data_IF_191152573378
#
_entry.id   IF_191152573378
#
_cell.length_a   1.000
_cell.length_b   1.000
_cell.length_c   1.000
_cell.angle_alpha   90.00
_cell.angle_beta   90.00
_cell.angle_gamma   90.00
#
_symmetry.space_group_name_H-M   'P 1'
#
loop_
_entity.id
_entity.type
_entity.pdbx_description
1 polymer ?
#
# COMPACT_ATOMS: atom_id res chain seq x y z
N UNK A 1 -17.39 -2.36 32.72
CA UNK A 1 -17.75 -1.14 32.00
C UNK A 1 -18.80 -1.82 30.56
N UNK A 2 -19.77 -1.31 30.08
CA UNK A 2 -20.22 -1.94 28.93
C UNK A 2 -19.39 -1.30 27.85
N UNK A 3 -18.99 -2.63 27.28
CA UNK A 3 -18.33 -2.76 26.05
C UNK A 3 -19.19 -3.26 24.79
N UNK A 4 -19.70 -1.49 24.20
CA UNK A 4 -20.01 -1.97 22.32
C UNK A 4 -19.51 -2.72 21.78
N UNK A 5 -18.60 -2.82 21.18
CA UNK A 5 -17.71 -3.27 20.49
C UNK A 5 -17.09 -4.62 20.70
N UNK A 6 -16.34 -5.53 19.84
CA UNK A 6 -15.18 -6.35 20.22
C UNK A 6 -13.76 -5.39 19.89
N UNK A 7 -14.02 -5.24 18.70
CA UNK A 7 -12.78 -4.23 18.35
C UNK A 7 -13.36 -2.84 17.88
N UNK A 8 -11.92 -2.10 18.07
CA UNK A 8 -12.62 -0.48 17.60
C UNK A 8 -11.26 -0.75 16.37
N UNK A 9 -11.41 -0.21 15.11
CA UNK A 9 -10.36 0.32 13.74
C UNK A 9 -10.26 1.66 14.23
N UNK A 10 -9.17 2.18 14.05
CA UNK A 10 -8.87 3.37 13.68
C UNK A 10 -8.13 3.98 12.24
N UNK A 11 -8.88 4.83 11.43
CA UNK A 11 -8.44 4.96 10.20
C UNK A 11 -9.35 4.01 9.22
N UNK A 12 -9.61 4.97 8.32
CA UNK A 12 -10.24 3.93 7.01
C UNK A 12 -10.49 3.68 5.81
N UNK A 13 -8.66 3.84 5.78
CA UNK A 13 -7.93 3.58 4.25
C UNK A 13 -7.40 1.94 4.19
N UNK A 14 -6.84 1.77 3.09
CA UNK A 14 -7.02 0.53 2.81
C UNK A 14 -6.84 -0.55 3.39
N UNK A 15 -5.73 -0.32 4.79
CA UNK A 15 -5.58 -0.92 5.45
C UNK A 15 -6.64 -1.16 6.74
N UNK A 16 -7.23 -0.20 7.44
CA UNK A 16 -8.38 -0.71 8.03
C UNK A 16 -9.75 -1.13 7.87
N UNK A 17 -9.91 -0.70 6.42
CA UNK A 17 -11.18 -1.19 5.72
C UNK A 17 -10.62 -2.99 5.60
N UNK A 18 -9.76 -3.29 5.51
CA UNK A 18 -9.54 -4.62 5.35
C UNK A 18 -9.29 -5.07 6.08
N UNK A 19 -9.24 -4.63 7.32
CA UNK A 19 -9.37 -5.42 8.94
C UNK A 19 -10.73 -5.25 9.51
N UNK A 20 -11.40 -4.13 9.22
CA UNK A 20 -12.67 -4.03 9.54
C UNK A 20 -13.55 -5.18 9.03
N UNK A 21 -13.00 -5.21 7.62
CA UNK A 21 -14.32 -6.58 6.75
C UNK A 21 -13.84 -7.84 7.74
N UNK A 22 -12.18 -8.22 7.56
CA UNK A 22 -11.86 -9.69 8.13
C UNK A 22 -12.40 -9.83 9.55
N UNK A 23 -12.22 -8.72 10.47
CA UNK A 23 -12.88 -8.81 11.86
C UNK A 23 -14.32 -9.11 11.68
N UNK A 24 -15.08 -8.81 10.62
CA UNK A 24 -16.89 -8.79 10.77
C UNK A 24 -17.33 -10.31 9.69
N UNK A 25 -15.96 -10.37 8.51
CA UNK A 25 -16.33 -11.95 8.39
C UNK A 25 -15.89 -12.75 9.48
N UNK A 26 -15.67 -12.81 11.08
CA UNK A 26 -15.22 -13.26 11.98
C UNK A 26 -16.40 -13.10 12.93
N UNK A 27 -17.56 -12.58 12.98
CA UNK A 27 -18.36 -12.29 13.73
C UNK A 27 -18.12 -11.25 14.76
N UNK A 28 -17.21 -10.91 14.54
CA UNK A 28 -17.24 -9.40 15.51
C UNK A 28 -17.53 -8.20 15.08
N UNK A 29 -18.35 -7.53 16.52
CA UNK A 29 -18.79 -6.36 16.48
C UNK A 29 -17.59 -5.33 16.34
N UNK A 30 -18.00 -4.57 15.35
CA UNK A 30 -16.81 -3.93 14.68
C UNK A 30 -17.03 -2.06 14.77
N UNK A 31 -16.28 -1.10 15.34
CA UNK A 31 -16.52 0.04 15.18
C UNK A 31 -14.83 0.41 14.41
N UNK A 32 -15.76 1.26 13.04
CA UNK A 32 -14.58 1.77 11.88
C UNK A 32 -14.41 3.32 12.39
N UNK A 33 -13.36 4.50 12.99
CA UNK A 33 -13.78 5.23 12.93
C UNK A 33 -12.39 6.01 11.78
N UNK A 34 -13.33 6.50 10.61
CA UNK A 34 -12.13 7.80 9.86
C UNK A 34 -12.63 9.09 9.98
N UNK A 35 -11.64 10.23 9.80
CA UNK A 35 -11.55 11.49 9.96
C UNK A 35 -12.31 12.11 8.80
N UNK A 36 -12.33 11.68 7.54
CA UNK A 36 -12.69 11.94 6.41
C UNK A 36 -14.08 11.09 5.92
N UNK A 37 -14.21 11.09 4.93
CA UNK A 37 -15.05 9.89 3.65
C UNK A 37 -13.49 8.66 3.69
N UNK A 38 -14.24 7.44 3.84
CA UNK A 38 -13.82 6.46 2.78
C UNK A 38 -13.17 6.63 1.66
N UNK A 39 -12.36 6.37 1.25
CA UNK A 39 -11.73 6.84 -0.32
C UNK A 39 -11.01 7.91 -0.68
N UNK A 40 -11.12 8.77 0.54
CA UNK A 40 -10.30 10.32 0.46
C UNK A 40 -9.55 9.92 0.15
N UNK A 41 -8.35 11.14 -0.68
CA UNK A 41 -7.36 11.29 -1.44
C UNK A 41 -6.05 11.96 -0.39
N UNK A 42 -6.16 11.73 0.85
CA UNK A 42 -5.74 12.77 1.67
C UNK A 42 -4.74 12.44 1.95
N UNK A 43 -4.87 10.99 2.64
CA UNK A 43 -3.66 9.90 2.74
C UNK A 43 -2.69 9.10 2.21
N UNK A 44 -2.75 8.12 2.22
CA UNK A 44 -1.55 6.91 1.19
C UNK A 44 -2.36 6.03 0.35
N UNK A 45 -4.06 5.83 0.37
CA UNK A 45 -4.87 4.96 -0.24
C UNK A 45 -5.53 5.36 -1.10
N UNK A 46 -5.57 6.53 -1.72
CA UNK A 46 -6.18 7.86 -2.58
C UNK A 46 -5.58 7.25 -4.04
N UNK A 47 -6.43 7.32 -5.16
CA UNK A 47 -6.15 7.61 -6.71
C UNK A 47 -6.40 6.02 -7.30
N UNK A 48 -6.33 5.71 -8.56
CA UNK A 48 -7.35 5.07 -9.18
C UNK A 48 -6.19 3.59 -8.92
N UNK A 49 -4.99 3.43 -9.08
CA UNK A 49 -4.65 2.51 -9.43
C UNK A 49 -2.98 2.09 -8.28
N UNK A 50 -2.43 1.12 -7.94
CA UNK A 50 -1.16 0.64 -7.57
C UNK A 50 -0.75 -0.70 -7.85
N UNK A 51 0.66 -0.68 -8.18
CA UNK A 51 1.21 -2.02 -8.51
C UNK A 51 1.07 -3.39 -7.65
N UNK A 52 0.89 -4.51 -8.13
CA UNK A 52 0.80 -5.63 -7.30
C UNK A 52 2.62 -6.28 -7.80
N UNK A 53 3.14 -6.68 -6.82
CA UNK A 53 4.25 -7.43 -7.58
C UNK A 53 4.77 -8.59 -6.56
N UNK A 54 5.33 -9.47 -6.64
CA UNK A 54 5.90 -10.60 -5.84
C UNK A 54 7.47 -10.32 -5.91
N UNK A 55 8.25 -9.77 -6.73
CA UNK A 55 9.57 -8.99 -6.56
C UNK A 55 9.68 -8.40 -5.57
N UNK A 56 10.59 -8.91 -4.61
CA UNK A 56 11.02 -7.87 -3.54
C UNK A 56 12.48 -8.95 -3.16
N UNK A 57 13.93 -8.01 -2.79
CA UNK A 57 15.17 -8.78 -2.43
C UNK A 57 14.74 -9.34 -1.02
N UNK A 58 14.06 -9.50 -0.32
CA UNK A 58 13.42 -9.95 0.85
C UNK A 58 12.81 -11.40 0.59
N UNK A 59 13.16 -12.38 1.09
CA UNK A 59 12.49 -13.25 1.37
C UNK A 59 11.14 -13.58 2.20
N UNK A 60 11.01 -12.61 3.15
CA UNK A 60 9.75 -12.63 3.63
C UNK A 60 8.48 -11.82 2.97
N UNK A 61 8.65 -10.70 2.21
CA UNK A 61 8.02 -10.03 1.10
C UNK A 61 7.64 -11.05 -0.09
N UNK A 62 8.78 -11.86 -0.38
CA UNK A 62 8.35 -12.34 -1.42
C UNK A 62 7.45 -13.56 -0.67
N UNK A 63 7.20 -14.08 -0.26
CA UNK A 63 6.41 -14.92 0.87
C UNK A 63 5.11 -14.00 0.78
N UNK A 64 5.33 -12.77 1.79
CA UNK A 64 4.06 -12.19 2.03
C UNK A 64 3.29 -12.16 0.56
N UNK A 65 3.89 -11.59 -0.16
CA UNK A 65 3.45 -11.51 -1.91
C UNK A 65 2.49 -12.04 -2.18
N UNK A 66 3.20 -13.48 -2.16
CA UNK A 66 2.61 -14.70 -2.74
C UNK A 66 0.96 -14.90 -1.93
N UNK A 67 1.13 -15.32 -0.79
CA UNK A 67 0.12 -15.14 0.03
C UNK A 67 -1.06 -14.62 -0.01
N UNK A 68 -0.43 -12.58 -0.04
CA UNK A 68 -1.67 -11.55 -0.54
C UNK A 68 -1.99 -11.83 -1.79
N UNK A 69 -1.39 -12.31 -2.89
CA UNK A 69 -1.78 -12.46 -4.33
C UNK A 69 -3.08 -13.58 -4.23
N UNK A 70 -3.27 -14.79 -3.35
CA UNK A 70 -4.17 -15.56 -2.87
C UNK A 70 -5.55 -14.68 -2.05
N UNK A 71 -5.25 -13.82 -1.11
CA UNK A 71 -5.88 -13.20 -0.40
C UNK A 71 -6.57 -11.99 -1.14
N UNK A 72 -6.13 -11.61 -2.55
CA UNK A 72 -6.61 -10.65 -3.41
C UNK A 72 -7.76 -11.61 -4.36
N UNK A 73 -7.47 -12.64 -4.80
CA UNK A 73 -8.35 -13.64 -5.59
C UNK A 73 -9.76 -13.91 -4.36
N UNK A 74 -9.33 -14.53 -3.58
CA UNK A 74 -10.66 -14.63 -2.30
C UNK A 74 -11.35 -13.41 -1.68
N UNK A 75 -10.58 -11.99 -1.70
CA UNK A 75 -11.20 -10.36 -2.10
C UNK A 75 -12.50 -10.35 -3.02
N UNK A 76 -11.92 -10.82 -4.36
CA UNK A 76 -12.25 -10.41 -5.72
C UNK A 76 -13.66 -11.45 -5.80
N UNK A 77 -13.60 -12.81 -5.26
CA UNK A 77 -15.09 -13.40 -5.84
C UNK A 77 -15.90 -13.26 -4.53
N UNK A 78 -15.18 -12.55 -3.06
CA UNK A 78 -16.21 -11.88 -2.23
C UNK A 78 -17.22 -10.84 -3.09
N UNK A 79 -16.57 -9.86 -3.14
CA UNK A 79 -16.92 -8.77 -3.93
C UNK A 79 -17.34 -8.66 -4.75
N UNK A 80 -17.44 -9.21 -6.04
CA UNK A 80 -17.66 -9.87 -6.90
C UNK A 80 -17.61 -8.78 -7.89
N UNK A 81 -16.02 -8.13 -7.81
CA UNK A 81 -15.73 -7.31 -9.21
C UNK A 81 -13.94 -7.91 -9.02
N UNK A 82 -13.67 -7.28 -10.13
CA UNK A 82 -12.38 -7.14 -10.43
C UNK A 82 -11.40 -6.18 -9.50
N UNK A 83 -10.62 -6.52 -9.03
CA UNK A 83 -9.83 -5.69 -7.83
C UNK A 83 -8.14 -5.70 -8.48
N UNK A 84 -7.46 -6.64 -8.77
CA UNK A 84 -6.54 -6.94 -9.31
C UNK A 84 -6.29 -7.97 -10.71
N UNK A 85 -5.73 -6.54 -11.51
CA UNK A 85 -5.53 -6.87 -13.21
C UNK A 85 -4.31 -7.23 -13.09
N UNK A 86 -4.30 -8.50 -14.06
CA UNK A 86 -2.60 -9.00 -13.94
C UNK A 86 -1.99 -8.59 -15.13
N UNK A 87 -1.45 -7.95 -15.37
CA UNK A 87 -0.33 -6.79 -16.83
C UNK A 87 0.94 -7.92 -17.04
N UNK A 88 1.51 -8.10 -15.88
CA UNK A 88 2.78 -8.51 -15.69
C UNK A 88 3.74 -7.43 -15.38
N UNK A 89 4.28 -7.72 -14.63
CA UNK A 89 5.50 -6.61 -13.85
C UNK A 89 6.79 -6.91 -14.65
N UNK A 90 8.09 -5.55 -15.01
CA UNK A 90 9.12 -6.20 -15.11
C UNK A 90 9.49 -5.40 -14.27
N UNK A 91 10.94 -5.60 -13.83
CA UNK A 91 12.06 -4.67 -13.10
C UNK A 91 13.31 -5.21 -13.88
N UNK A 92 13.85 -3.97 -14.00
CA UNK A 92 14.87 -3.70 -15.21
C UNK A 92 16.22 -3.21 -14.49
N UNK A 93 17.52 -3.91 -15.20
CA UNK A 93 18.68 -3.25 -14.08
C UNK A 93 19.50 -4.41 -13.58
N UNK A 94 20.21 -3.72 -12.32
CA UNK A 94 20.69 -4.57 -11.28
C UNK A 94 20.19 -4.86 -9.93
N UNK A 95 19.21 -3.58 -9.29
CA UNK A 95 18.30 -4.33 -8.73
C UNK A 95 16.96 -4.92 -9.23
N UNK A 96 16.96 -5.37 -10.17
CA UNK A 96 15.79 -6.23 -10.74
C UNK A 96 17.09 -7.60 -10.27
N UNK A 97 17.97 -7.49 -10.82
CA UNK A 97 18.73 -9.13 -10.54
C UNK A 97 19.04 -9.32 -9.43
N UNK A 98 18.74 -8.64 -8.29
CA UNK A 98 18.56 -8.48 -6.99
C UNK A 98 17.66 -9.57 -6.50
N UNK A 99 16.14 -8.92 -7.06
CA UNK A 99 15.08 -9.38 -6.68
C UNK A 99 15.07 -10.87 -7.53
N UNK A 100 15.46 -10.62 -8.67
CA UNK A 100 15.39 -12.44 -9.35
C UNK A 100 16.00 -13.29 -8.49
N UNK A 101 17.30 -13.12 -8.07
CA UNK A 101 18.01 -14.02 -7.38
C UNK A 101 17.12 -14.15 -5.69
N UNK A 102 16.53 -13.68 -5.23
CA UNK A 102 15.74 -13.91 -4.22
C UNK A 102 14.14 -14.68 -4.71
N UNK A 103 13.57 -14.18 -5.75
CA UNK A 103 12.53 -14.90 -6.48
C UNK A 103 12.79 -16.20 -6.25
N UNK A 104 13.80 -16.68 -7.31
CA UNK A 104 14.39 -17.73 -7.41
C UNK A 104 14.86 -18.78 -6.26
N UNK A 105 15.30 -17.91 -4.91
CA UNK A 105 15.11 -18.71 -4.01
C UNK A 105 14.60 -19.02 -3.02
N UNK A 106 13.46 -18.82 -3.74
CA UNK A 106 11.57 -18.52 -3.00
C UNK A 106 11.19 -19.66 -3.97
N UNK A 107 11.39 -20.04 -4.70
CA UNK A 107 10.76 -21.17 -5.71
C UNK A 107 9.85 -20.15 -7.05
N UNK A 108 10.37 -19.39 -7.16
CA UNK A 108 9.02 -18.67 -7.66
C UNK A 108 9.89 -18.63 -9.51
N UNK A 109 8.76 -18.34 -9.88
CA UNK A 109 9.09 -18.26 -11.48
C UNK A 109 9.17 -16.66 -12.02
N UNK A 110 10.55 -16.45 -12.91
CA UNK A 110 10.15 -15.28 -13.63
C UNK A 110 11.32 -15.67 -14.86
N UNK A 111 10.60 -14.74 -15.85
CA UNK A 111 10.96 -14.85 -17.25
C UNK A 111 12.13 -13.70 -17.39
N UNK A 112 13.71 -14.29 -17.97
CA UNK A 112 14.48 -13.12 -18.45
C UNK A 112 14.11 -13.05 -19.88
N UNK A 113 13.73 -11.74 -20.36
CA UNK A 113 13.53 -10.49 -21.24
C UNK A 113 14.78 -10.41 -22.16
N UNK A 114 14.95 -10.11 -23.08
CA UNK A 114 16.00 -9.23 -24.12
C UNK A 114 14.96 -7.92 -24.79
N UNK A 115 15.43 -6.98 -24.66
CA UNK A 115 14.45 -5.66 -25.42
C UNK A 115 13.98 -5.86 -26.26
N UNK A 116 14.48 -6.77 -27.44
CA UNK A 116 13.63 -6.88 -28.23
C UNK A 116 12.22 -8.00 -27.96
N UNK A 117 11.82 -8.97 -27.13
CA UNK A 117 11.16 -9.83 -27.12
C UNK A 117 10.00 -8.53 -25.97
N UNK A 118 10.72 -7.71 -25.52
CA UNK A 118 9.98 -6.58 -24.66
C UNK A 118 9.05 -5.25 -25.65
N UNK A 119 9.82 -5.11 -26.73
CA UNK A 119 9.13 -4.46 -27.76
C UNK A 119 8.02 -5.19 -28.35
N UNK A 120 8.25 -6.56 -28.82
CA UNK A 120 7.14 -7.19 -29.27
C UNK A 120 5.94 -7.46 -28.41
N UNK A 121 6.06 -7.66 -27.51
CA UNK A 121 5.22 -7.93 -26.29
C UNK A 121 4.40 -6.51 -25.79
N UNK A 122 5.00 -5.63 -25.81
CA UNK A 122 4.86 -4.19 -25.18
C UNK A 122 5.31 -3.18 -26.17
N UNK A 123 4.54 -2.81 -27.34
CA UNK A 123 4.86 -1.87 -28.23
C UNK A 123 5.58 -0.39 -27.60
N UNK A 124 5.48 -0.33 -26.51
CA UNK A 124 5.29 1.05 -25.92
C UNK A 124 6.45 1.36 -25.68
N UNK A 125 7.03 0.36 -25.09
CA UNK A 125 8.61 0.10 -23.97
C UNK A 125 9.71 -0.05 -24.82
N UNK A 126 10.66 1.01 -24.64
CA UNK A 126 12.04 1.59 -25.26
C UNK A 126 13.04 1.46 -24.07
N UNK A 127 13.87 0.47 -24.20
CA UNK A 127 15.13 -0.10 -23.14
C UNK A 127 16.51 -0.22 -23.93
N UNK A 128 17.28 -0.28 -23.23
CA UNK A 128 18.81 -0.09 -24.17
C UNK A 128 19.29 -1.63 -24.33
N UNK A 129 19.74 -1.74 -25.89
CA UNK A 129 20.28 -3.31 -26.66
C UNK A 129 20.50 -4.24 -25.26
N UNK A 130 21.18 -3.58 -23.93
CA UNK A 130 22.02 -4.48 -22.86
C UNK A 130 21.46 -4.17 -21.54
N UNK A 131 19.98 -3.84 -21.88
CA UNK A 131 19.37 -3.57 -20.64
C UNK A 131 19.36 -5.13 -19.90
N UNK A 132 18.95 -5.47 -18.69
CA UNK A 132 18.69 -6.80 -18.17
C UNK A 132 17.36 -6.39 -17.81
N UNK A 133 16.61 -7.28 -18.05
CA UNK A 133 14.64 -7.53 -17.92
C UNK A 133 14.04 -8.43 -17.33
N UNK A 134 13.98 -8.40 -15.76
CA UNK A 134 12.95 -9.40 -15.39
C UNK A 134 11.58 -9.59 -15.48
N UNK A 135 10.83 -10.44 -16.25
CA UNK A 135 9.57 -10.62 -16.15
C UNK A 135 9.13 -11.35 -14.86
N UNK A 136 8.44 -11.06 -14.23
CA UNK A 136 7.30 -11.50 -13.35
C UNK A 136 5.68 -11.39 -13.95
N UNK A 137 4.97 -12.94 -14.46
CA UNK A 137 4.05 -13.22 -15.16
C UNK A 137 2.60 -12.72 -13.90
N UNK A 138 2.79 -12.50 -12.54
CA UNK A 138 1.66 -12.34 -11.57
C UNK A 138 1.75 -10.61 -11.32
N UNK A 139 2.65 -10.36 -11.85
CA UNK A 139 2.58 -8.55 -12.01
C UNK A 139 1.52 -8.46 -12.26
N UNK A 140 1.04 -6.77 -11.79
CA UNK A 140 0.29 -6.18 -12.01
C UNK A 140 -0.14 -4.95 -11.49
N UNK A 141 -1.93 -4.53 -11.53
CA UNK A 141 -2.20 -3.44 -10.72
C UNK A 141 -3.53 -3.57 -9.93
N UNK A 142 -3.30 -3.55 -8.46
CA UNK A 142 -4.15 -2.81 -7.92
C UNK A 142 -5.58 -2.15 -8.12
N UNK A 143 -6.42 -1.74 -8.31
CA UNK A 143 -7.66 -0.98 -8.75
C UNK A 143 -7.73 -0.28 -7.25
N UNK A 144 -7.10 0.46 -6.70
CA UNK A 144 -6.86 1.31 -5.38
C UNK A 144 -8.28 1.70 -4.88
N UNK A 145 -8.56 2.74 -5.47
CA UNK A 145 -10.19 3.22 -4.56
C UNK A 145 -10.93 2.33 -4.89
N UNK A 146 -11.34 1.15 -5.52
CA UNK A 146 -12.62 0.28 -5.87
C UNK A 146 -11.80 -0.86 -4.24
N UNK A 147 -10.62 -0.81 -4.63
CA UNK A 147 -10.84 -1.95 -3.29
C UNK A 147 -10.93 -1.32 -2.04
N UNK A 148 -10.73 -0.36 -1.63
CA UNK A 148 -11.18 0.48 -0.46
C UNK A 148 -12.02 0.54 -0.42
N UNK A 149 -13.29 0.92 -1.39
CA UNK A 149 -14.48 1.05 -1.05
C UNK A 149 -15.19 -0.68 -0.93
N UNK A 150 -14.77 -1.22 -2.15
CA UNK A 150 -15.18 -2.48 -2.01
C UNK A 150 -15.28 -3.09 -0.06
N UNK A 151 -13.91 -2.94 0.56
CA UNK A 151 -13.64 -3.62 1.88
C UNK A 151 -14.49 -3.10 2.74
N UNK A 152 -15.07 -1.77 2.40
CA UNK A 152 -15.85 -0.76 3.68
C UNK A 152 -17.17 -1.44 3.70
N UNK A 153 -17.27 -1.55 2.24
CA UNK A 153 -18.61 -2.67 2.04
C UNK A 153 -19.00 -3.62 2.39
N UNK A 154 -18.26 -4.69 1.98
CA UNK A 154 -18.25 -5.82 2.45
C UNK A 154 -18.10 -5.86 4.04
N UNK A 155 -17.15 -4.72 5.03
CA UNK A 155 -17.52 -4.56 6.32
C UNK A 155 -18.73 -3.91 6.87
N UNK A 156 -19.38 -3.25 6.01
CA UNK A 156 -20.78 -2.53 6.64
C UNK A 156 -21.45 -3.98 6.47
N UNK A 157 -21.60 -4.40 4.85
CA UNK A 157 -22.75 -5.12 4.89
C UNK A 157 -22.59 -6.74 6.25
N UNK A 158 -21.19 -7.02 6.48
CA UNK A 158 -20.65 -7.75 7.92
C UNK A 158 -21.18 -7.30 8.99
N UNK A 159 -21.76 -6.07 9.53
CA UNK A 159 -22.20 -5.15 10.36
C UNK A 159 -21.71 -4.31 11.49
N UNK A 160 -20.24 -4.16 10.41
CA UNK A 160 -19.55 -2.90 11.31
C UNK A 160 -20.05 -1.78 11.21
N UNK A 161 -19.71 -0.83 12.36
CA UNK A 161 -20.24 0.38 11.84
C UNK A 161 -19.23 1.53 11.60
N UNK A 162 -19.52 2.48 10.78
CA UNK A 162 -18.27 3.07 9.66
C UNK A 162 -18.83 4.40 10.95
N UNK A 163 -17.76 5.11 10.89
CA UNK A 163 -18.11 6.23 11.11
C UNK A 163 -16.99 7.27 10.71
N UNK A 164 -17.69 7.67 9.47
CA UNK A 164 -16.76 8.74 8.70
C UNK A 164 -16.90 10.25 9.40
N UNK A 165 -16.18 11.09 9.12
CA UNK A 165 -15.95 12.94 9.80
C UNK A 165 -15.57 12.46 11.05
N UNK A 166 -15.17 11.18 11.41
CA UNK A 166 -15.32 11.47 12.92
C UNK A 166 -13.56 11.34 13.44
N UNK A 167 -12.93 12.34 13.74
CA UNK A 167 -11.38 11.87 14.28
C UNK A 167 -11.19 11.48 15.38
N UNK A 168 -10.47 10.89 15.86
CA UNK A 168 -9.91 10.00 16.86
C UNK A 168 -8.75 11.08 17.32
N UNK A 169 -8.54 11.76 18.71
CA UNK A 169 -7.56 12.14 18.99
C UNK A 169 -7.16 11.25 19.54
N UNK A 170 -7.38 10.27 20.50
CA UNK A 170 -6.17 9.79 21.62
C UNK A 170 -7.04 8.37 21.97
N UNK A 171 -6.50 7.24 21.93
CA UNK A 171 -5.92 6.11 22.08
C UNK A 171 -5.77 5.93 23.31
N UNK A 172 -5.99 5.47 24.67
CA UNK A 172 -5.42 4.49 26.07
C UNK A 172 -5.87 3.16 26.18
N UNK A 173 -5.21 2.79 25.96
CA UNK A 173 -5.55 1.39 27.24
C UNK A 173 -5.83 1.22 28.42
N UNK A 174 -7.10 0.99 28.65
CA UNK A 174 -7.52 1.07 30.01
C UNK A 174 -7.89 -0.81 30.36
N UNK A 175 -6.98 -0.44 31.38
CA UNK A 175 -7.42 -2.11 32.24
C UNK A 175 -7.20 -3.40 30.96
N UNK A 176 -7.83 -4.44 30.96
CA UNK A 176 -7.77 -5.10 29.62
C UNK A 176 -8.69 -4.69 28.43
N UNK A 177 -9.10 -3.42 28.14
CA UNK A 177 -9.25 -2.99 27.31
C UNK A 177 -8.78 -1.55 26.87
N UNK A 178 -9.18 -1.12 25.65
CA UNK A 178 -8.71 0.63 25.44
C UNK A 178 -10.18 1.48 25.07
N UNK A 179 -9.72 2.54 25.81
CA UNK A 179 -10.55 3.89 25.64
C UNK A 179 -10.13 4.86 24.33
N UNK A 180 -11.05 5.09 23.18
CA UNK A 180 -10.76 5.59 21.87
C UNK A 180 -11.70 6.72 22.25
N UNK A 181 -11.34 8.35 22.21
CA UNK A 181 -11.89 9.16 22.15
C UNK A 181 -11.72 9.96 20.80
N UNK A 182 -13.22 10.33 20.23
CA UNK A 182 -13.51 10.59 18.94
C UNK A 182 -14.07 11.87 18.81
N UNK A 183 -13.83 13.20 18.48
CA UNK A 183 -14.95 13.97 18.40
C UNK A 183 -15.92 14.40 19.65
N UNK A 184 -15.25 14.44 21.00
CA UNK A 184 -15.59 15.05 21.99
C UNK A 184 -16.88 13.25 22.65
N UNK A 185 -16.88 12.04 21.89
CA UNK A 185 -17.24 11.04 21.89
C UNK A 185 -16.47 9.92 22.42
N UNK A 186 -16.91 9.10 23.81
CA UNK A 186 -15.50 8.40 24.00
C UNK A 186 -16.14 6.41 23.85
N UNK A 187 -15.61 5.93 23.11
CA UNK A 187 -15.81 4.51 22.80
C UNK A 187 -15.13 3.59 23.27
N UNK A 188 -14.86 1.98 23.95
CA UNK A 188 -14.76 1.42 24.53
C UNK A 188 -14.89 -0.03 23.94
N UNK A 189 -13.81 -0.90 24.00
CA UNK A 189 -13.16 -2.03 23.42
C UNK A 189 -12.51 -2.99 23.90
N UNK A 190 -12.36 -4.43 23.82
CA UNK A 190 -11.34 -5.43 24.79
C UNK A 190 -9.73 -4.39 23.76
N UNK A 191 -9.67 -4.38 22.19
CA UNK A 191 -8.52 -3.97 21.40
C UNK A 191 -8.89 -2.93 20.47
N UNK A 192 -8.02 -2.07 20.30
CA UNK A 192 -8.04 -1.05 18.79
C UNK A 192 -6.64 -1.43 18.36
N UNK A 193 -7.06 -1.41 16.86
CA UNK A 193 -5.82 -1.34 15.73
C UNK A 193 -6.19 0.05 15.25
N UNK A 194 -4.74 0.68 15.23
CA UNK A 194 -4.27 1.72 14.82
C UNK A 194 -3.76 1.78 13.14
N UNK A 195 -4.45 1.69 12.23
CA UNK A 195 -4.47 1.90 10.81
C UNK A 195 -4.40 3.26 10.38
N UNK A 196 -3.96 4.31 11.21
CA UNK A 196 -4.51 5.70 10.82
C UNK A 196 -2.97 6.26 9.80
N UNK A 197 -2.45 5.38 9.36
CA UNK A 197 -1.72 5.99 8.17
C UNK A 197 -0.90 7.22 8.47
N UNK A 198 -0.50 8.06 7.66
CA UNK A 198 0.19 8.93 8.12
C UNK A 198 0.02 10.01 9.69
N UNK A 199 -0.74 9.75 9.90
CA UNK A 199 -1.73 9.85 11.33
C UNK A 199 -1.10 8.88 12.66
N UNK A 200 -0.78 7.86 12.35
CA UNK A 200 -0.52 7.12 13.07
C UNK A 200 0.32 7.21 14.42
N UNK A 201 1.78 7.56 14.01
CA UNK A 201 2.46 8.37 14.87
C UNK A 201 2.31 9.07 15.89
N UNK A 202 1.47 9.85 15.99
CA UNK A 202 1.02 10.70 16.46
C UNK A 202 0.13 10.14 17.73
N UNK A 203 -0.84 9.16 17.30
CA UNK A 203 -1.49 8.51 18.59
C UNK A 203 -0.91 7.10 19.06
N UNK A 204 -0.10 6.89 18.46
CA UNK A 204 0.66 5.84 18.81
C UNK A 204 1.81 6.21 20.05
N UNK A 205 2.65 7.52 20.26
CA UNK A 205 2.95 8.01 21.04
C UNK A 205 2.22 9.18 22.05
N UNK A 206 1.26 8.82 21.73
CA UNK A 206 0.27 9.56 22.79
C UNK A 206 -0.20 8.43 24.03
N UNK A 207 -0.59 7.50 22.49
CA UNK A 207 -0.80 5.61 23.20
C UNK A 207 0.42 5.72 24.04
N UNK A 208 1.87 5.90 24.46
CA UNK A 208 2.94 5.36 24.91
C UNK A 208 3.74 4.48 24.15
N UNK A 209 3.18 4.44 22.67
CA UNK A 209 3.97 3.46 21.73
C UNK A 209 4.97 4.33 20.66
N UNK A 210 6.08 5.07 21.38
CA UNK A 210 6.43 5.60 20.32
C UNK A 210 7.18 4.96 19.27
N UNK A 211 6.43 5.16 17.70
CA UNK A 211 7.33 4.31 16.73
C UNK A 211 7.94 5.43 16.12
N UNK A 212 8.53 6.01 14.97
CA UNK A 212 9.51 6.65 14.37
C UNK A 212 9.01 6.36 12.99
N UNK A 213 7.76 6.95 12.93
CA UNK A 213 6.65 7.24 11.76
C UNK A 213 6.49 8.25 11.07
N UNK A 214 7.22 8.70 9.74
CA UNK A 214 8.07 10.06 9.30
C UNK A 214 6.62 9.75 8.12
N UNK A 215 6.06 11.09 7.89
CA UNK A 215 4.93 10.71 6.75
C UNK A 215 6.22 11.71 5.39
N UNK A 216 6.31 11.83 4.38
CA UNK A 216 6.46 11.89 3.07
C UNK A 216 5.67 12.55 2.22
N UNK A 217 5.88 13.50 1.42
CA UNK A 217 5.19 14.24 -0.19
C UNK A 217 5.39 13.32 -1.46
N UNK A 218 4.26 12.56 -1.29
CA UNK A 218 4.62 12.14 -2.67
C UNK A 218 3.63 12.19 -3.75
N UNK A 219 4.39 12.20 -5.02
CA UNK A 219 3.42 12.25 -5.84
C UNK A 219 3.35 11.48 -7.65
N UNK A 220 2.78 11.15 -8.43
CA UNK A 220 2.65 10.61 -9.40
C UNK A 220 2.17 11.72 -10.83
N UNK A 221 2.72 11.55 -11.87
CA UNK A 221 2.29 12.55 -12.96
C UNK A 221 1.48 11.11 -14.10
N UNK A 222 0.55 11.62 -15.09
CA UNK A 222 -0.40 10.78 -15.81
C UNK A 222 0.25 11.37 -17.28
N UNK A 223 0.50 10.31 -17.76
CA UNK A 223 0.11 10.12 -19.49
C UNK A 223 -0.07 9.76 -20.59
N UNK A 224 -0.58 9.87 -21.24
CA UNK A 224 -1.24 9.09 -22.38
C UNK A 224 -0.34 8.24 -24.07
N UNK A 225 -0.53 7.68 -24.49
CA UNK A 225 0.41 7.07 -25.55
C UNK A 225 -0.71 7.64 -26.36
N UNK A 226 0.17 8.21 -27.85
CA UNK A 226 -0.31 8.33 -29.16
C UNK A 226 -1.17 7.31 -29.60
N UNK A 227 -0.47 5.99 -29.75
CA UNK A 227 -1.12 4.71 -30.15
C UNK A 227 -1.65 3.99 -28.71
N UNK A 228 -2.62 3.83 -28.01
CA UNK A 228 -2.97 2.66 -27.16
C UNK A 228 -2.43 1.39 -27.25
N UNK A 229 -1.39 1.16 -26.44
CA UNK A 229 -1.60 -0.12 -26.27
C UNK A 229 -0.92 -0.78 -24.35
N UNK A 230 -0.99 -2.16 -24.31
CA UNK A 230 -1.00 -2.67 -23.47
C UNK A 230 0.16 -2.51 -22.30
N UNK A 231 0.39 -2.47 -21.42
CA UNK A 231 1.51 -2.34 -20.94
C UNK A 231 1.98 -3.29 -19.69
N UNK A 232 2.99 -3.85 -18.94
CA UNK A 232 3.16 -4.32 -17.65
C UNK A 232 3.20 -2.77 -16.63
N UNK A 233 3.46 -3.35 -15.48
CA UNK A 233 4.04 -2.26 -14.35
C UNK A 233 5.71 -2.25 -14.62
N UNK A 234 6.03 -1.25 -14.57
CA UNK A 234 7.52 -1.71 -14.82
C UNK A 234 8.47 -0.89 -13.34
N UNK A 235 9.65 -1.33 -12.68
CA UNK A 235 10.31 -0.29 -11.93
C UNK A 235 11.84 -0.32 -12.56
N UNK A 236 12.06 0.62 -12.59
CA UNK A 236 13.71 1.09 -13.58
C UNK A 236 14.63 1.30 -12.08
N UNK A 237 15.73 0.29 -12.27
CA UNK A 237 16.60 0.39 -11.27
C UNK A 237 17.87 1.10 -12.39
N UNK A 238 17.84 1.06 -13.78
CA UNK A 238 18.80 1.47 -14.26
C UNK A 238 19.63 3.14 -14.21
N UNK A 239 18.40 4.17 -14.01
CA UNK A 239 18.29 5.51 -13.45
C UNK A 239 18.93 5.75 -12.13
N UNK A 240 18.15 5.21 -11.09
CA UNK A 240 18.87 5.70 -9.62
C UNK A 240 18.62 4.63 -9.01
N UNK A 241 19.24 3.85 -8.35
CA UNK A 241 19.25 3.27 -7.16
C UNK A 241 18.61 3.21 -5.90
N UNK A 242 18.57 4.37 -5.78
CA UNK A 242 17.82 5.03 -4.43
C UNK A 242 16.11 6.04 -5.10
N UNK A 243 16.57 6.37 -5.72
CA UNK A 243 14.94 7.39 -6.33
C UNK A 243 14.98 6.73 -7.80
N UNK A 244 14.22 4.89 -7.45
CA UNK A 244 13.89 4.42 -8.53
C UNK A 244 12.21 4.94 -9.20
N UNK A 245 12.58 5.17 -10.13
CA UNK A 245 11.60 5.19 -11.42
C UNK A 245 10.37 4.33 -11.23
N UNK A 246 9.16 4.16 -11.37
CA UNK A 246 8.17 3.42 -11.46
C UNK A 246 6.95 3.50 -12.75
N UNK A 247 6.34 2.42 -13.01
CA UNK A 247 5.21 3.07 -14.02
C UNK A 247 3.79 1.99 -13.83
N UNK A 248 2.86 2.75 -14.06
CA UNK A 248 1.62 2.00 -13.61
C UNK A 248 0.73 2.42 -14.63
N UNK A 249 0.18 1.48 -15.43
CA UNK A 249 -0.56 1.44 -16.45
C UNK A 249 -2.47 1.52 -15.73
N UNK A 250 -2.98 1.96 -16.29
CA UNK A 250 -4.52 2.48 -16.39
C UNK A 250 -4.99 1.74 -16.73
N UNK A 251 -5.34 -0.34 -16.72
CA UNK A 251 -6.08 -0.89 -17.54
C UNK A 251 -7.29 -0.48 -17.94
N UNK A 252 -8.14 -0.03 -17.61
CA UNK A 252 -9.26 0.38 -17.78
C UNK A 252 -9.53 1.98 -18.90
N UNK A 253 -8.22 2.47 -19.24
CA UNK A 253 -7.27 3.33 -19.91
C UNK A 253 -6.50 3.23 -21.13
N UNK A 254 -7.16 2.55 -21.77
CA UNK A 254 -5.62 1.46 -22.77
C UNK A 254 -5.17 2.78 -23.04
N UNK A 255 -3.59 2.61 -22.88
CA UNK A 255 -2.42 3.70 -23.25
C UNK A 255 -2.29 4.73 -22.15
N UNK A 256 -3.27 5.28 -21.35
CA UNK A 256 -2.90 5.89 -20.06
C UNK A 256 -2.09 5.28 -19.53
N UNK A 257 -1.28 5.80 -18.30
CA UNK A 257 -0.47 5.17 -17.64
C UNK A 257 0.43 6.48 -15.95
N UNK A 258 0.96 6.10 -15.33
CA UNK A 258 1.47 6.99 -14.82
C UNK A 258 2.57 6.47 -14.09
N UNK A 259 3.74 7.92 -14.18
CA UNK A 259 4.92 7.23 -13.28
C UNK A 259 5.12 8.71 -12.45
N UNK A 260 6.19 7.67 -11.68
CA UNK A 260 6.47 8.45 -10.00
C UNK A 260 8.21 7.73 -9.96
N UNK A 261 8.82 8.76 -9.01
CA UNK A 261 10.22 8.44 -8.90
C UNK A 261 9.61 7.90 -7.22
N UNK A 262 9.93 6.79 -6.60
CA UNK A 262 10.12 6.58 -5.11
C UNK A 262 10.83 7.09 -4.06
N UNK A 263 10.43 7.48 -2.96
CA UNK A 263 10.67 7.92 -2.29
C UNK A 263 11.68 9.27 -2.63
N UNK A 264 10.97 10.16 -2.94
CA UNK A 264 11.46 11.78 -4.22
C UNK A 264 10.90 12.86 -3.09
N UNK A 265 9.65 12.42 -2.30
CA UNK A 265 9.08 13.90 -1.65
C UNK A 265 9.97 14.04 -0.24
N UNK A 266 10.16 15.51 -0.16
CA UNK A 266 10.24 15.20 1.99
C UNK A 266 9.46 15.44 2.99
N UNK A 267 10.12 15.12 4.06
CA UNK A 267 9.28 14.67 5.11
C UNK A 267 8.29 15.99 5.31
N UNK A 268 6.88 15.70 5.72
CA UNK A 268 5.85 16.59 5.78
C UNK A 268 5.24 16.00 7.06
N UNK A 269 4.59 17.23 7.54
CA UNK A 269 3.27 17.25 8.47
C UNK A 269 1.69 16.84 7.49
N UNK A 270 1.22 15.61 7.95
CA UNK A 270 -0.15 15.55 6.96
C UNK A 270 -1.37 16.17 7.31
N UNK A 271 -1.29 16.84 8.33
CA UNK A 271 -2.27 18.51 8.56
C UNK A 271 -2.18 19.10 7.66
N UNK A 272 -0.22 19.37 7.34
CA UNK A 272 0.02 20.42 6.82
C UNK A 272 0.29 20.77 5.15
N UNK A 273 0.18 19.74 4.85
CA UNK A 273 1.24 19.03 3.31
C UNK A 273 -0.05 20.00 2.36
N UNK A 274 0.73 20.67 1.30
CA UNK A 274 0.42 21.38 0.11
C UNK A 274 -0.43 20.25 -0.49
N UNK A 275 -1.38 20.39 -1.33
CA UNK A 275 -1.80 19.58 -2.60
C UNK A 275 -1.43 19.73 -3.82
N UNK A 276 -0.42 20.92 -3.72
CA UNK A 276 0.19 21.35 -5.32
C UNK A 276 1.37 20.51 -5.81
N UNK A 277 1.59 19.72 -6.90
CA UNK A 277 2.69 19.19 -7.20
C UNK A 277 3.81 20.03 -7.45
N UNK A 278 4.58 19.54 -7.18
CA UNK A 278 6.12 19.89 -7.07
C UNK A 278 6.52 19.80 -8.40
N UNK A 279 6.74 20.97 -9.22
CA UNK A 279 7.15 21.31 -10.82
C UNK A 279 8.49 20.31 -11.36
N UNK A 280 9.28 20.47 -10.50
CA UNK A 280 10.40 20.02 -10.89
C UNK A 280 10.71 18.53 -11.06
N UNK A 281 9.69 17.48 -9.84
CA UNK A 281 9.44 16.29 -10.33
C UNK A 281 8.26 15.94 -11.42
N UNK A 282 7.39 17.05 -11.64
CA UNK A 282 7.01 17.10 -13.10
C UNK A 282 8.07 16.68 -14.36
N UNK A 283 9.02 17.98 -14.29
CA UNK A 283 10.15 17.48 -15.18
C UNK A 283 10.46 16.20 -15.24
N UNK A 284 11.19 15.85 -13.31
CA UNK A 284 11.62 15.06 -14.16
C UNK A 284 11.45 13.42 -14.73
N UNK A 285 9.83 13.35 -14.24
CA UNK A 285 9.44 11.97 -14.91
C UNK A 285 8.83 12.34 -16.30
N UNK A 286 8.48 13.39 -16.57
CA UNK A 286 8.53 13.90 -18.16
C UNK A 286 9.91 13.60 -18.81
N UNK A 287 11.03 13.50 -18.24
CA UNK A 287 12.30 13.71 -19.26
C UNK A 287 12.33 11.83 -19.12
N UNK A 288 12.26 11.63 -18.02
CA UNK A 288 12.48 10.07 -18.10
C UNK A 288 11.51 9.37 -19.17
N UNK A 289 10.16 9.94 -18.93
CA UNK A 289 9.14 8.86 -20.00
C UNK A 289 9.62 9.09 -21.25
N UNK A 290 10.68 10.16 -21.97
CA UNK A 290 11.05 10.46 -23.09
C UNK A 290 11.97 9.62 -23.64
N UNK A 291 12.53 8.81 -22.55
CA UNK A 291 13.82 7.87 -23.40
C UNK A 291 13.22 6.41 -23.45
N UNK A 292 11.93 6.68 -22.40
CA UNK A 292 11.20 4.86 -21.92
C UNK A 292 10.30 4.22 -23.18
N UNK A 293 9.41 5.31 -23.89
CA UNK A 293 8.46 5.33 -24.04
C UNK A 293 8.31 5.45 -25.35
N UNK A 294 6.91 4.81 -26.54
CA UNK A 294 7.03 5.67 -27.73
C UNK A 294 6.16 6.86 -27.33
N UNK A 295 5.89 7.70 -28.81
CA UNK A 295 5.74 9.09 -28.94
C UNK A 295 4.16 9.10 -27.44
N UNK A 296 3.92 9.59 -27.21
CA UNK A 296 3.09 9.91 -25.96
C UNK A 296 3.11 11.49 -25.45
N UNK A 297 2.61 11.83 -24.63
CA UNK A 297 2.26 13.46 -24.18
C UNK A 297 1.89 13.18 -22.65
N UNK A 298 2.32 13.75 -21.91
CA UNK A 298 1.30 14.52 -20.44
C UNK A 298 0.04 14.74 -20.66
N UNK A 299 -1.12 14.36 -19.42
CA UNK A 299 -1.85 14.83 -20.12
C UNK A 299 -2.63 15.71 -18.32
N UNK A 300 -1.95 16.56 -17.78
CA UNK A 300 -1.73 18.07 -17.57
C UNK A 300 -2.18 17.54 -15.76
N UNK A 301 -2.53 15.62 -15.55
CA UNK A 301 -2.85 15.45 -14.60
C UNK A 301 -1.78 15.27 -13.14
N UNK A 302 -1.57 15.31 -11.90
CA UNK A 302 -0.35 15.18 -11.35
C UNK A 302 -1.72 14.84 -10.05
N UNK A 303 -1.46 13.51 -9.44
CA UNK A 303 -1.92 13.26 -7.91
C UNK A 303 -0.81 13.69 -7.36
N UNK A 304 -1.21 13.86 -5.70
CA UNK A 304 -0.35 13.91 -4.50
C UNK A 304 -0.66 12.73 -3.54
N UNK A 305 0.18 12.42 -3.12
CA UNK A 305 -0.62 11.33 -1.65
C UNK A 305 0.74 11.42 -0.84
N UNK A 306 1.09 10.57 0.22
CA UNK A 306 1.89 10.64 1.14
C UNK A 306 2.23 9.00 1.51
N UNK A 307 3.45 9.20 1.74
CA UNK A 307 3.96 7.68 2.33
C UNK A 307 4.10 8.05 3.90
N UNK A 308 4.35 6.89 4.61
CA UNK A 308 4.39 6.86 6.36
C UNK A 308 5.69 5.74 6.31
N UNK A 309 7.12 6.34 6.22
CA UNK A 309 8.34 5.66 6.24
C UNK A 309 8.57 5.30 7.70
N UNK A 310 9.09 4.61 7.93
CA UNK A 310 10.25 3.27 9.42
C UNK A 310 11.42 3.90 8.60
N UNK A 311 12.54 3.87 9.64
CA UNK A 311 14.00 4.23 9.46
C UNK A 311 14.70 2.94 8.41
N UNK A 312 14.17 1.62 8.91
CA UNK A 312 14.07 0.96 8.19
C UNK A 312 13.47 -0.25 6.56
N UNK A 313 12.70 0.96 6.26
CA UNK A 313 11.72 0.58 5.49
C UNK A 313 10.73 -0.21 5.95
N UNK A 314 10.74 -1.49 6.87
CA UNK A 314 10.13 -2.58 7.17
C UNK A 314 8.63 -2.16 7.47
N UNK A 315 7.77 -2.59 7.45
CA UNK A 315 5.95 -2.57 7.83
C UNK A 315 6.17 -2.65 9.74
N UNK A 316 5.30 -2.18 10.35
CA UNK A 316 5.06 -2.24 11.47
C UNK A 316 3.57 -2.83 11.46
N UNK A 317 3.92 -3.81 12.00
CA UNK A 317 2.60 -5.44 12.20
C UNK A 317 2.83 -5.95 14.09
N UNK A 318 1.92 -5.61 14.59
CA UNK A 318 2.33 -5.52 15.70
C UNK A 318 1.42 -5.51 16.74
N UNK A 319 1.59 -6.30 18.21
CA UNK A 319 0.17 -5.93 19.36
C UNK A 319 1.32 -5.92 20.71
N UNK A 320 0.97 -4.78 20.85
CA UNK A 320 0.88 -4.25 22.10
C UNK A 320 0.27 -3.88 23.51
N UNK A 321 0.07 -5.06 24.03
CA UNK A 321 -1.28 -5.22 25.25
C UNK A 321 -2.49 -5.13 24.42
N UNK A 322 -3.45 -4.28 24.59
CA UNK A 322 -4.66 -4.38 23.86
C UNK A 322 -4.65 -3.31 22.32
N UNK A 323 -3.43 -2.38 22.31
CA UNK A 323 -3.25 -1.69 21.31
C UNK A 323 -2.61 -2.24 20.08
N UNK A 324 -2.95 -2.98 19.04
CA UNK A 324 -2.51 -3.21 17.74
C UNK A 324 -2.31 -2.45 16.45
N UNK A 325 -1.21 -2.61 15.85
CA UNK A 325 -0.41 -1.60 15.40
C UNK A 325 -0.42 -2.22 13.56
N UNK A 326 -0.85 -1.04 12.96
CA UNK A 326 -0.83 -1.48 11.58
C UNK A 326 -0.75 -0.45 10.63
N UNK A 327 0.72 -0.50 10.57
CA UNK A 327 1.57 0.30 9.68
C UNK A 327 2.52 0.01 8.63
N UNK A 328 1.81 -0.75 7.43
CA UNK A 328 2.58 -1.07 6.34
C UNK A 328 2.70 -0.30 4.95
N UNK A 329 3.56 0.69 5.22
CA UNK A 329 3.40 2.22 4.26
C UNK A 329 5.15 1.57 3.62
N UNK A 330 5.64 2.43 3.99
CA UNK A 330 7.37 2.69 3.36
C UNK A 330 6.89 2.91 1.89
N UNK A 331 5.86 3.36 1.36
CA UNK A 331 5.80 3.59 -0.03
C UNK A 331 5.09 2.03 -0.90
N UNK A 332 5.08 1.06 0.16
CA UNK A 332 5.00 -0.48 -0.59
C UNK A 332 3.74 -1.38 0.04
N UNK A 333 2.75 -0.93 0.56
CA UNK A 333 2.12 -1.33 1.76
C UNK A 333 0.84 -1.96 0.64
N UNK A 334 0.42 -1.15 0.10
CA UNK A 334 -0.95 -1.54 -0.66
C UNK A 334 -1.32 -2.67 -1.38
N UNK A 335 -0.45 -3.27 -2.10
CA UNK A 335 -0.39 -4.10 -2.35
C UNK A 335 -0.20 -5.64 -1.30
N UNK A 336 -0.49 -5.47 -0.16
CA UNK A 336 -0.84 -6.45 0.68
C UNK A 336 -1.90 -6.43 1.62
N UNK A 337 -2.58 -5.50 1.18
CA UNK A 337 -3.63 -4.75 2.24
C UNK A 337 -4.63 -6.06 2.35
N UNK A 338 -4.96 -6.77 1.79
CA UNK A 338 -6.21 -8.21 2.14
C UNK A 338 -5.22 -9.06 2.80
N UNK A 339 -3.86 -9.25 2.75
CA UNK A 339 -3.32 -10.25 3.81
C UNK A 339 -3.53 -9.47 4.69
N UNK A 340 -2.61 -8.28 4.96
CA UNK A 340 -2.64 -7.30 6.04
C UNK A 340 -3.76 -7.23 7.00
N UNK A 341 -5.30 -6.97 6.30
CA UNK A 341 -6.50 -7.31 7.11
C UNK A 341 -6.32 -8.47 7.83
N UNK A 342 -5.79 -9.67 7.32
CA UNK A 342 -5.91 -11.12 7.76
C UNK A 342 -5.14 -10.98 9.53
N UNK A 343 -4.11 -10.47 8.76
CA UNK A 343 -2.81 -10.77 9.66
C UNK A 343 -3.71 -9.21 11.32
N UNK A 344 -3.50 -8.22 11.01
CA UNK A 344 -4.13 -7.07 11.98
C UNK A 344 -5.18 -7.92 12.88
N UNK A 345 -6.32 -9.05 12.17
CA UNK A 345 -7.13 -9.48 12.37
C UNK A 345 -7.01 -10.22 13.31
N UNK A 346 -5.90 -11.09 13.37
CA UNK A 346 -5.57 -12.17 13.79
C UNK A 346 -4.74 -11.55 14.85
N UNK A 347 -3.98 -10.95 15.16
CA UNK A 347 -3.42 -9.88 16.44
C UNK A 347 -4.43 -9.57 17.12
N UNK A 348 -5.85 -8.68 16.59
CA UNK A 348 -6.45 -8.30 17.37
C UNK A 348 -7.51 -9.41 17.98
N UNK A 349 -7.72 -10.57 17.75
CA UNK A 349 -8.50 -11.95 18.41
C UNK A 349 -7.34 -12.65 19.04
N UNK A 350 -6.05 -12.51 19.12
CA UNK A 350 -5.14 -13.52 19.88
C UNK A 350 -4.57 -14.32 19.08
N UNK A 351 -5.28 -14.69 17.48
CA UNK A 351 -5.69 -15.80 16.86
C UNK A 351 -3.53 -15.75 15.96
N UNK A 352 -3.15 -16.62 15.31
CA UNK A 352 -1.92 -16.88 15.24
C UNK A 352 -1.70 -16.11 13.43
N UNK A 353 -0.91 -14.83 12.98
CA UNK A 353 -0.89 -14.52 11.74
C UNK A 353 -0.18 -15.74 10.90
N UNK A 354 -0.71 -16.08 9.74
CA UNK A 354 0.19 -16.94 8.65
C UNK A 354 1.14 -16.54 8.58
N UNK A 355 2.01 -15.48 8.77
CA UNK A 355 3.57 -15.80 8.52
C UNK A 355 4.28 -15.11 10.06
N UNK A 356 5.61 -15.42 10.48
CA UNK A 356 6.18 -14.70 11.29
C UNK A 356 6.55 -13.52 11.48
N UNK A 357 6.28 -12.46 12.61
CA UNK A 357 6.21 -10.98 12.63
C UNK A 357 7.38 -10.68 12.85
N UNK A 358 8.48 -11.43 13.66
CA UNK A 358 9.40 -10.75 13.83
C UNK A 358 10.02 -9.40 13.46
N UNK A 359 10.43 -9.09 12.20
CA UNK A 359 10.73 -8.65 11.85
C UNK A 359 10.41 -7.48 11.10
N UNK A 360 8.35 -7.23 11.89
CA UNK A 360 7.43 -6.22 11.65
C UNK A 360 6.92 -5.97 12.86
N UNK A 361 7.91 -6.48 14.11
CA UNK A 361 7.78 -6.17 15.65
C UNK A 361 7.89 -5.07 15.96
N UNK A 362 7.07 -4.21 16.71
CA UNK A 362 7.45 -2.62 17.18
C UNK A 362 8.51 -2.29 17.97
N UNK A 363 9.29 -3.09 18.43
CA UNK A 363 10.23 -2.63 18.83
C UNK A 363 11.45 -3.21 18.53
N UNK A 364 11.83 -3.61 17.43
CA UNK A 364 13.01 -4.27 16.81
C UNK A 364 14.34 -3.39 16.41
N UNK A 365 15.46 -3.12 16.55
CA UNK A 365 16.27 -3.15 16.67
C UNK A 365 16.41 -1.65 15.85
N UNK A 366 16.61 -1.80 14.54
CA UNK A 366 16.42 -1.47 13.83
C UNK A 366 15.32 -0.26 13.22
N UNK A 367 14.85 0.30 14.21
CA UNK A 367 13.42 1.34 14.29
C UNK A 367 14.11 2.00 15.28
N UNK A 368 15.60 1.88 16.39
CA UNK A 368 16.16 2.75 17.04
C UNK A 368 17.49 3.14 16.52
N UNK A 369 17.38 3.63 15.20
CA UNK A 369 18.48 4.03 14.61
C UNK A 369 18.18 5.63 13.92
#
# INVERSE_FOLDING_TARGET
MRRDFDAIVVGGGAVGTATARTLTERGRQVLLLERFEVGHARGSSGGPTRIFRISYHHPDYVRMARLALAEWRDLEATAGETLLITTGGIDVGAGGRETASALEAAGEHLEYLKPEAVRERWPALRFEPDAEIFLQEDGGVCMAERTVNAQARLAAEGGATILQHTKVERVTADGDGVEVNADGSTHRAPVAVIAAGPWAGGLLRDAGLPIPLVPSFEQVTYFSLDEPSPMPTVIDWTVDPVQTPYVVPQPEEPGHFKVSVHKSGPAVDPDQRSFDPDPDRVARVTDYTRTRFAPHRPTGATDTCLYTNTPDEDFVLDRQGPIVIGSPCSGHGFKFTPLIGRILSDLATGDRPPIPLDRFASIRPTLAR
#
